data_IF_822799937225
#
_entry.id   IF_822799937225
#
_cell.length_a   1.000
_cell.length_b   1.000
_cell.length_c   1.000
_cell.angle_alpha   90.00
_cell.angle_beta   90.00
_cell.angle_gamma   90.00
#
_symmetry.space_group_name_H-M   'P 1'
#
loop_
_entity.id
_entity.type
_entity.pdbx_description
1 polymer ?
#
# COMPACT_ATOMS: atom_id res chain seq x y z
N UNK A 1 -22.85 12.48 -5.86
CA UNK A 1 -21.84 11.55 -4.92
C UNK A 1 -21.44 10.41 -5.34
N UNK A 2 -20.30 10.53 -4.43
CA UNK A 2 -19.04 9.63 -5.05
C UNK A 2 -19.34 8.35 -4.33
N UNK A 3 -19.45 7.17 -4.62
CA UNK A 3 -19.37 5.91 -3.87
C UNK A 3 -17.89 5.54 -3.61
N UNK A 4 -17.23 6.03 -2.60
CA UNK A 4 -16.03 5.32 -2.34
C UNK A 4 -15.86 4.45 -1.87
N UNK A 5 -15.64 3.21 -2.29
CA UNK A 5 -15.61 1.53 -1.58
C UNK A 5 -15.32 1.93 -0.26
N UNK A 6 -16.50 1.25 0.82
CA UNK A 6 -15.52 1.20 2.31
C UNK A 6 -14.68 0.40 2.48
N UNK A 7 -13.34 0.30 2.55
CA UNK A 7 -12.38 -0.29 3.28
C UNK A 7 -12.61 -1.84 2.67
N UNK A 8 -11.15 -1.75 1.43
CA UNK A 8 -11.70 -3.04 0.37
C UNK A 8 -10.02 -3.31 0.62
N UNK A 9 -10.18 -5.37 0.16
CA UNK A 9 -8.88 -5.70 0.22
C UNK A 9 -8.28 -5.01 -0.59
N UNK A 10 -6.86 -5.34 -0.24
CA UNK A 10 -5.79 -4.86 -1.17
C UNK A 10 -4.33 -5.83 -1.02
N UNK A 11 -3.74 -5.53 -2.00
CA UNK A 11 -2.33 -5.40 -1.84
C UNK A 11 -1.56 -4.32 -1.61
N UNK A 12 -0.15 -4.71 -1.01
CA UNK A 12 0.66 -3.45 -0.63
C UNK A 12 1.99 -4.21 -1.13
N UNK A 13 2.82 -3.10 -2.22
CA UNK A 13 4.54 -2.82 -2.40
C UNK A 13 5.26 -2.72 -1.02
N UNK A 14 5.89 -4.04 -0.26
CA UNK A 14 6.59 -4.56 0.75
C UNK A 14 8.33 -3.99 0.32
N UNK A 15 8.65 -3.14 0.69
CA UNK A 15 10.27 -2.88 0.55
C UNK A 15 11.15 -3.66 1.08
N UNK A 16 11.67 -4.48 0.46
CA UNK A 16 12.63 -5.89 1.00
C UNK A 16 13.71 -4.82 1.34
N UNK A 17 14.48 -6.02 2.49
CA UNK A 17 15.90 -5.73 2.03
C UNK A 17 16.60 -6.61 1.95
N UNK A 18 17.65 -6.48 1.01
CA UNK A 18 17.73 -7.33 0.58
C UNK A 18 18.85 -7.94 0.73
N UNK A 19 19.44 -8.06 1.87
CA UNK A 19 20.31 -8.92 2.80
C UNK A 19 19.22 -10.12 3.31
N UNK A 20 18.07 -9.82 3.44
CA UNK A 20 16.97 -10.49 4.50
C UNK A 20 15.73 -11.23 3.72
N UNK A 21 15.10 -10.46 2.67
CA UNK A 21 13.82 -10.86 2.29
C UNK A 21 13.73 -9.87 1.25
N UNK A 22 13.18 -10.50 0.26
CA UNK A 22 13.18 -9.25 -1.00
C UNK A 22 11.99 -8.39 -1.16
N UNK A 23 11.85 -7.30 -2.10
CA UNK A 23 10.84 -6.69 -2.27
C UNK A 23 9.74 -7.60 -2.94
N UNK A 24 8.47 -7.19 -2.07
CA UNK A 24 7.02 -8.37 -3.23
C UNK A 24 6.03 -7.62 -2.89
N UNK A 25 4.79 -8.01 -3.12
CA UNK A 25 3.12 -7.82 -2.78
C UNK A 25 2.87 -8.80 -2.28
N UNK A 26 2.18 -7.81 -0.75
CA UNK A 26 1.53 -8.44 0.25
C UNK A 26 0.27 -8.38 0.07
N UNK A 27 -0.56 -9.36 0.23
CA UNK A 27 -1.97 -9.51 0.33
C UNK A 27 -2.43 -9.49 1.97
N UNK A 28 -3.85 -9.62 2.02
CA UNK A 28 -4.32 -9.55 3.25
C UNK A 28 -4.65 -8.18 3.66
N UNK A 29 -4.40 -7.14 3.11
CA UNK A 29 -4.57 -5.78 3.84
C UNK A 29 -5.68 -5.09 3.37
N UNK A 30 -6.18 -4.38 4.14
CA UNK A 30 -7.48 -3.27 4.23
C UNK A 30 -7.09 -2.11 3.46
N UNK A 31 -7.31 -1.49 2.83
CA UNK A 31 -7.16 0.09 2.36
C UNK A 31 -8.05 0.67 2.25
N UNK A 32 -8.12 1.69 2.68
CA UNK A 32 -9.41 2.99 2.54
C UNK A 32 -8.38 4.81 1.98
N UNK A 33 -9.66 4.98 1.18
CA UNK A 33 -9.21 6.52 0.77
C UNK A 33 -8.81 7.56 1.92
N UNK A 34 -7.83 8.40 2.08
CA UNK A 34 -7.85 9.06 3.07
C UNK A 34 -7.79 10.93 2.53
N UNK A 35 -8.97 10.92 2.87
CA UNK A 35 -9.20 13.00 3.05
C UNK A 35 -8.05 14.27 3.17
N UNK A 36 -7.06 13.00 3.97
CA UNK A 36 -5.54 13.65 3.77
C UNK A 36 -4.95 13.47 2.10
N UNK A 37 -5.32 12.42 1.43
CA UNK A 37 -4.24 12.00 0.25
C UNK A 37 -3.55 10.50 0.73
N UNK A 38 -3.37 9.29 -0.23
CA UNK A 38 -2.90 8.12 -0.14
C UNK A 38 -3.98 6.95 0.13
N UNK A 39 -3.31 6.07 0.78
CA UNK A 39 -4.44 4.98 0.98
C UNK A 39 -3.52 4.82 2.54
N UNK A 40 -4.81 4.62 3.34
CA UNK A 40 -5.32 4.02 4.68
C UNK A 40 -4.81 2.73 4.74
N UNK A 41 -3.81 1.79 5.00
CA UNK A 41 -3.72 0.54 4.88
C UNK A 41 -3.50 0.03 6.47
N UNK A 42 -4.41 -1.20 6.67
CA UNK A 42 -4.63 -1.87 7.73
C UNK A 42 -3.84 -3.64 7.45
N UNK A 43 -3.44 -4.26 8.39
CA UNK A 43 -3.33 -5.68 8.58
C UNK A 43 -2.87 -5.88 10.16
N UNK A 44 -3.51 -7.11 10.52
CA UNK A 44 -3.09 -7.79 11.62
C UNK A 44 -1.84 -7.73 12.78
N UNK A 45 -0.78 -7.72 12.03
CA UNK A 45 1.03 -7.93 12.14
C UNK A 45 1.72 -6.74 11.67
N UNK A 46 0.83 -5.71 10.91
CA UNK A 46 1.32 -4.21 11.11
C UNK A 46 0.53 -3.18 11.47
N UNK A 47 1.25 -2.39 12.07
CA UNK A 47 1.18 -0.89 12.09
C UNK A 47 0.06 0.03 11.37
N UNK A 48 -0.74 0.26 11.53
CA UNK A 48 -1.80 1.03 10.86
C UNK A 48 -0.89 2.25 10.07
N UNK A 49 -1.26 2.08 8.86
CA UNK A 49 -0.38 3.73 8.36
C UNK A 49 -0.86 3.95 7.18
N UNK A 50 -0.38 4.94 6.61
CA UNK A 50 -0.66 5.70 4.85
C UNK A 50 0.43 5.49 4.72
N UNK A 51 -0.24 5.15 2.95
CA UNK A 51 1.38 5.47 1.95
C UNK A 51 0.95 5.57 0.96
N UNK A 52 1.57 5.95 0.17
CA UNK A 52 1.19 6.76 -1.78
C UNK A 52 0.24 5.55 -2.18
N UNK A 53 -0.42 5.79 -2.90
CA UNK A 53 -1.90 5.45 -3.91
C UNK A 53 -0.70 4.15 -4.61
N UNK A 54 0.44 4.17 -5.39
CA UNK A 54 1.40 3.61 -6.47
C UNK A 54 1.94 2.43 -5.53
N UNK A 55 1.61 2.38 -4.58
CA UNK A 55 2.55 1.22 -2.98
C UNK A 55 0.85 0.55 -2.79
N UNK A 56 -0.25 0.52 -3.33
CA UNK A 56 -1.48 -0.51 -3.51
C UNK A 56 -1.74 -0.89 -4.60
N UNK A 57 -2.36 -2.41 -4.65
CA UNK A 57 -2.87 -2.54 -5.93
C UNK A 57 -4.70 -3.15 -5.07
N UNK A 58 -5.83 -2.69 -5.77
CA UNK A 58 -6.93 -3.15 -5.15
C UNK A 58 -7.08 -4.21 -6.08
N UNK A 59 -6.51 -5.14 -6.66
CA UNK A 59 -6.34 -6.22 -8.05
C UNK A 59 -5.23 -7.24 -7.60
N UNK A 60 -4.90 -8.31 -7.72
CA UNK A 60 -4.29 -9.41 -7.91
C UNK A 60 -2.92 -8.68 -8.51
N UNK A 61 -1.90 -8.44 -8.48
CA UNK A 61 -0.78 -8.47 -9.32
C UNK A 61 -0.39 -9.71 -10.36
N UNK A 62 -0.42 -9.09 -11.17
CA UNK A 62 0.30 -10.41 -12.22
C UNK A 62 1.59 -11.26 -11.97
N UNK A 63 2.33 -10.32 -11.43
CA UNK A 63 3.70 -10.60 -11.04
C UNK A 63 3.81 -10.12 -9.68
N UNK A 64 4.21 -11.06 -8.47
CA UNK A 64 4.73 -10.32 -6.78
C UNK A 64 5.74 -10.08 -6.66
N UNK A 65 6.39 -10.68 -7.58
CA UNK A 65 8.17 -9.80 -7.44
C UNK A 65 8.27 -8.29 -7.96
N UNK A 66 7.10 -8.05 -9.23
CA UNK A 66 7.53 -7.01 -9.82
C UNK A 66 7.27 -5.54 -9.35
N UNK A 67 8.02 -4.67 -9.49
CA UNK A 67 7.72 -3.41 -8.73
C UNK A 67 6.75 -2.79 -9.36
N UNK A 68 6.08 -2.12 -8.56
CA UNK A 68 4.56 -0.58 -9.03
C UNK A 68 5.73 0.60 -9.91
N UNK A 69 5.09 0.81 -10.62
CA UNK A 69 5.79 2.28 -11.31
C UNK A 69 5.98 2.82 -9.60
N UNK A 70 7.41 2.82 -9.93
CA UNK A 70 7.82 4.27 -8.39
C UNK A 70 8.63 5.54 -8.89
N UNK A 71 7.99 6.20 -8.32
CA UNK A 71 8.37 7.76 -8.27
C UNK A 71 9.77 8.01 -8.52
N UNK A 72 10.31 8.71 -9.07
CA UNK A 72 11.54 9.55 -8.74
C UNK A 72 11.42 10.46 -7.45
N UNK A 73 12.35 10.11 -6.19
CA UNK A 73 12.17 10.81 -4.93
C UNK A 73 10.77 10.52 -4.12
N UNK A 74 10.48 9.31 -4.78
CA UNK A 74 9.10 8.98 -3.82
C UNK A 74 9.05 8.59 -2.60
N UNK A 75 8.01 9.60 -2.01
CA UNK A 75 7.80 9.34 -0.74
C UNK A 75 7.15 7.93 -0.19
N UNK A 76 7.54 7.00 0.66
CA UNK A 76 7.41 5.88 1.07
C UNK A 76 5.88 5.62 1.78
N UNK A 77 5.54 6.90 2.62
CA UNK A 77 4.45 6.59 3.98
C UNK A 77 4.22 8.22 4.19
N UNK A 78 3.27 8.51 4.81
CA UNK A 78 2.78 9.87 4.86
C UNK A 78 2.32 10.19 6.11
N UNK A 79 2.20 11.53 6.25
CA UNK A 79 2.40 12.27 8.33
C UNK A 79 1.79 13.43 7.99
N UNK A 80 0.58 13.41 8.61
CA UNK A 80 0.20 12.49 9.96
C UNK A 80 -0.61 11.27 9.78
N UNK A 81 -0.86 10.64 10.27
CA UNK A 81 -1.81 9.47 10.16
C UNK A 81 -3.36 9.55 10.47
N UNK A 82 -3.78 10.71 10.39
CA UNK A 82 -4.78 11.39 11.28
C UNK A 82 -5.53 11.74 10.62
#
# INVERSE_FOLDING_TARGET
MSDHPPRSRCWVWIKGNPLKNESHWMSGWLGTLSQLGGIKIEHPNFVACRVPEWRVSFEEPSDLKLPPAIPEGATWKFFPVE
#
